data_IF_015244973556
#
_entry.id   IF_015244973556
#
_cell.length_a   1.000
_cell.length_b   1.000
_cell.length_c   1.000
_cell.angle_alpha   90.00
_cell.angle_beta   90.00
_cell.angle_gamma   90.00
#
_symmetry.space_group_name_H-M   'P 1'
#
loop_
_entity.id
_entity.type
_entity.pdbx_description
1 polymer ?
#
# COMPACT_ATOMS: atom_id res chain seq x y z
N UNK A 1 11.59 -44.06 -12.49
CA UNK A 1 12.25 -43.01 -12.75
C UNK A 1 11.27 -41.85 -12.57
N UNK A 2 10.88 -41.08 -11.47
CA UNK A 2 9.91 -40.47 -11.04
C UNK A 2 10.23 -38.78 -11.79
N UNK A 3 8.73 -38.27 -12.27
CA UNK A 3 8.77 -37.29 -12.97
C UNK A 3 7.52 -36.62 -12.65
N UNK A 4 7.08 -36.21 -11.35
CA UNK A 4 6.24 -35.25 -11.10
C UNK A 4 6.38 -33.89 -11.51
N UNK A 5 5.41 -33.51 -12.50
CA UNK A 5 5.44 -31.92 -12.71
C UNK A 5 4.78 -31.57 -11.90
N UNK A 6 4.81 -30.65 -10.93
CA UNK A 6 3.85 -30.10 -9.80
C UNK A 6 4.28 -28.41 -10.24
N UNK A 7 3.96 -27.26 -11.35
CA UNK A 7 4.33 -25.99 -11.40
C UNK A 7 2.82 -25.96 -10.27
N UNK A 8 3.67 -25.91 -9.09
CA UNK A 8 2.60 -24.97 -8.23
C UNK A 8 3.19 -23.37 -8.20
N UNK A 9 2.53 -22.66 -8.69
CA UNK A 9 2.87 -21.46 -8.24
C UNK A 9 1.79 -20.86 -7.16
N UNK A 10 1.88 -21.41 -6.73
CA UNK A 10 1.67 -20.86 -4.84
C UNK A 10 1.66 -19.36 -4.86
N UNK A 11 0.76 -18.64 -5.35
CA UNK A 11 0.89 -16.75 -4.67
C UNK A 11 0.01 -16.92 -3.37
N UNK A 12 0.79 -17.57 -2.44
CA UNK A 12 0.53 -17.21 -1.06
C UNK A 12 0.12 -15.75 -0.81
N UNK A 13 -1.04 -15.93 -1.31
CA UNK A 13 -1.33 -14.07 -0.54
C UNK A 13 -1.73 -13.93 1.28
N UNK A 14 -0.71 -14.31 1.91
CA UNK A 14 -0.62 -14.06 3.18
C UNK A 14 -0.64 -12.94 3.94
N UNK A 15 -1.56 -12.37 4.45
CA UNK A 15 -1.65 -11.22 5.47
C UNK A 15 -1.03 -9.88 4.60
N UNK A 16 -1.64 -8.87 4.24
CA UNK A 16 -1.27 -7.86 3.86
C UNK A 16 -1.52 -6.90 5.49
N UNK A 17 -0.17 -6.81 6.18
CA UNK A 17 -0.28 -6.13 7.68
C UNK A 17 0.25 -4.19 7.17
N UNK A 18 -1.37 -3.76 7.52
CA UNK A 18 -0.91 -2.57 8.08
C UNK A 18 0.13 -1.75 8.85
N UNK A 19 0.94 -1.28 9.17
CA UNK A 19 1.78 -1.60 10.51
C UNK A 19 2.15 0.38 10.76
N UNK A 20 1.61 1.35 10.24
CA UNK A 20 2.17 2.76 10.13
C UNK A 20 1.43 3.76 10.00
N UNK A 21 0.40 3.95 9.54
CA UNK A 21 -0.98 4.73 9.11
C UNK A 21 -1.48 5.11 10.31
N UNK A 22 -1.11 6.31 10.44
CA UNK A 22 -1.85 6.56 11.96
C UNK A 22 -2.62 8.00 11.59
N UNK A 23 -3.58 8.51 12.20
CA UNK A 23 -3.90 9.36 12.48
C UNK A 23 -3.21 10.91 12.93
N UNK A 24 -3.21 11.86 12.01
CA UNK A 24 -2.71 13.42 12.04
C UNK A 24 -3.39 14.36 12.19
N UNK A 25 -3.06 15.11 13.32
CA UNK A 25 -4.00 16.65 12.76
C UNK A 25 -3.13 17.83 12.61
N UNK A 26 -3.26 18.63 11.74
CA UNK A 26 -2.59 19.67 11.29
C UNK A 26 -3.70 20.92 11.22
N UNK A 27 -2.70 22.24 11.17
CA UNK A 27 -3.22 23.26 10.95
C UNK A 27 -3.35 24.05 9.58
N UNK A 28 -4.26 24.90 9.30
CA UNK A 28 -4.33 25.52 7.56
C UNK A 28 -3.03 25.36 7.62
N UNK A 29 -2.45 25.40 5.94
CA UNK A 29 -1.45 25.62 5.25
C UNK A 29 -0.15 24.23 5.88
N UNK A 30 -0.53 23.83 6.74
CA UNK A 30 0.84 22.54 7.35
C UNK A 30 0.70 21.65 5.83
N UNK A 31 1.81 21.06 5.99
CA UNK A 31 1.91 19.77 4.77
C UNK A 31 2.12 18.38 5.84
N UNK A 32 0.94 18.21 5.76
CA UNK A 32 0.91 16.51 5.93
C UNK A 32 1.71 15.17 5.92
N UNK A 33 2.58 14.60 6.09
CA UNK A 33 2.61 13.16 5.35
C UNK A 33 1.97 11.75 6.24
N UNK A 34 1.29 11.24 4.84
CA UNK A 34 1.03 9.81 6.10
C UNK A 34 1.90 8.75 4.99
N UNK A 35 2.22 7.93 6.17
CA UNK A 35 3.10 6.99 5.43
C UNK A 35 2.43 5.62 5.52
N UNK A 36 2.13 4.82 4.92
CA UNK A 36 1.33 3.28 4.81
C UNK A 36 2.61 2.31 4.43
N UNK A 37 3.35 1.32 5.63
CA UNK A 37 3.65 0.62 5.26
C UNK A 37 2.91 -1.05 4.82
N UNK A 38 3.67 -1.47 4.12
CA UNK A 38 2.50 -2.86 3.74
C UNK A 38 3.41 -4.12 3.66
N UNK A 39 3.73 -5.24 3.89
CA UNK A 39 4.24 -5.98 3.76
C UNK A 39 3.45 -7.50 2.83
N UNK A 40 4.08 -7.63 2.03
CA UNK A 40 3.36 -9.01 1.41
C UNK A 40 4.49 -9.41 -0.11
N UNK A 41 3.95 -10.34 0.18
CA UNK A 41 4.75 -11.27 -1.83
C UNK A 41 3.66 -11.36 -2.36
N UNK A 42 3.19 -11.16 -3.80
CA UNK A 42 3.68 -9.71 -4.17
C UNK A 42 3.27 -9.04 -3.29
N UNK A 43 4.56 -8.09 -3.19
CA UNK A 43 3.97 -6.55 -2.90
C UNK A 43 2.79 -6.03 -3.28
N UNK A 44 2.17 -5.52 -2.36
CA UNK A 44 0.53 -4.89 -2.37
C UNK A 44 0.34 -4.13 -3.07
N UNK A 45 -0.73 -3.51 -3.77
CA UNK A 45 -1.10 -2.29 -4.25
C UNK A 45 -2.18 -1.69 -2.84
N UNK A 46 -1.00 -0.15 -3.18
CA UNK A 46 -1.86 0.87 -2.31
C UNK A 46 -2.32 1.80 -2.59
N UNK A 47 -3.69 2.17 -2.18
CA UNK A 47 -4.71 3.30 -2.70
C UNK A 47 -5.05 4.09 -1.52
N UNK A 48 -4.98 5.46 -1.98
CA UNK A 48 -5.15 6.84 -0.86
C UNK A 48 -6.89 7.12 -1.34
N UNK A 49 -7.70 7.17 -0.34
CA UNK A 49 -8.88 7.73 -0.43
C UNK A 49 -8.92 8.93 0.20
N UNK A 50 -9.88 9.72 0.25
CA UNK A 50 -10.39 10.66 1.26
C UNK A 50 -11.62 10.51 0.89
N UNK A 51 -12.80 10.23 2.17
CA UNK A 51 -13.87 10.31 2.43
C UNK A 51 -14.48 9.41 1.27
N UNK A 52 -14.07 8.24 0.85
CA UNK A 52 -14.39 6.90 0.19
C UNK A 52 -13.63 7.22 -1.10
N UNK A 53 -13.58 8.19 -1.19
CA UNK A 53 -13.01 8.18 -3.24
C UNK A 53 -11.31 8.46 -3.23
N UNK A 54 -11.36 7.48 -4.44
CA UNK A 54 -9.60 7.77 -4.29
C UNK A 54 -8.98 9.25 -5.15
N UNK A 55 -7.64 9.48 -4.37
CA UNK A 55 -6.87 10.10 -4.22
C UNK A 55 -6.04 10.41 -5.71
N UNK A 56 -6.73 11.66 -6.22
CA UNK A 56 -5.62 11.54 -7.66
C UNK A 56 -4.25 13.02 -7.62
N UNK A 57 -3.48 12.75 -8.23
CA UNK A 57 -2.13 13.61 -8.60
C UNK A 57 -2.74 15.14 -8.37
N UNK A 58 -2.78 16.12 -7.87
CA UNK A 58 -2.83 17.54 -7.86
C UNK A 58 -2.22 18.50 -7.27
N UNK A 59 -2.44 19.54 -7.66
CA UNK A 59 -1.96 20.51 -7.12
C UNK A 59 -1.79 20.42 -5.58
N UNK A 60 -0.72 20.35 -4.87
CA UNK A 60 -0.82 20.32 -3.41
C UNK A 60 -0.86 19.34 -2.52
N UNK A 61 -0.67 17.80 -3.39
CA UNK A 61 -1.07 16.57 -3.14
C UNK A 61 0.15 15.33 -3.70
N UNK A 62 0.89 15.10 -3.56
CA UNK A 62 2.15 14.20 -4.06
C UNK A 62 1.58 12.47 -3.48
N UNK A 63 1.77 12.06 -4.06
CA UNK A 63 1.42 10.57 -3.98
C UNK A 63 3.13 9.05 -4.45
N UNK A 64 3.63 8.94 -3.46
CA UNK A 64 4.73 8.12 -3.64
C UNK A 64 4.57 6.67 -3.23
N UNK A 65 5.33 6.08 -4.10
CA UNK A 65 5.22 3.99 -3.87
C UNK A 65 6.64 4.09 -3.52
N UNK A 66 7.39 4.31 -2.41
CA UNK A 66 9.37 3.35 -2.39
C UNK A 66 8.83 2.30 -1.81
N UNK A 67 9.75 1.13 -2.61
CA UNK A 67 10.14 0.15 -2.73
C UNK A 67 11.02 0.44 -1.55
#
# INVERSE_FOLDING_TARGET
>A
SKRAFSLAFDVSVREVTLSELRDSVARYRDRVKLVCRTRGSPPPRVHWLKDGVPLQPRRGLRIQHKR
#
